data_IF_835797844023
#
_entry.id   IF_835797844023
#
_cell.length_a   1.000
_cell.length_b   1.000
_cell.length_c   1.000
_cell.angle_alpha   90.00
_cell.angle_beta   90.00
_cell.angle_gamma   90.00
#
_symmetry.space_group_name_H-M   'P 1'
#
loop_
_entity.id
_entity.type
_entity.pdbx_description
1 polymer ?
#
# COMPACT_ATOMS: atom_id res chain seq x y z
N UNK A 1 9.99 -21.55 -4.08
CA UNK A 1 8.91 -21.60 -2.50
C UNK A 1 7.41 -20.32 -2.65
N UNK A 2 6.89 -20.49 -2.07
CA UNK A 2 5.41 -20.07 -2.08
C UNK A 2 5.25 -18.84 -2.07
N UNK A 3 4.44 -18.51 -2.62
CA UNK A 3 3.93 -16.85 -3.14
C UNK A 3 3.10 -16.44 -1.89
N UNK A 4 3.57 -15.19 -1.55
CA UNK A 4 3.20 -14.77 0.28
C UNK A 4 1.53 -13.92 -0.16
N UNK A 5 0.65 -14.91 0.68
CA UNK A 5 -0.90 -14.78 0.37
C UNK A 5 -0.69 -13.71 2.24
N UNK A 6 0.03 -13.49 2.39
CA UNK A 6 -0.81 -12.53 3.97
C UNK A 6 -1.34 -11.26 4.02
N UNK A 7 -1.08 -10.63 2.41
CA UNK A 7 -1.96 -9.32 2.70
C UNK A 7 -3.57 -9.31 2.38
N UNK A 8 -3.89 -10.67 1.86
CA UNK A 8 -4.92 -11.24 1.70
C UNK A 8 -5.62 -11.79 2.81
N UNK A 9 -4.78 -12.90 3.80
CA UNK A 9 -4.92 -13.08 5.06
C UNK A 9 -5.22 -11.60 6.34
N UNK A 10 -4.72 -11.18 5.92
CA UNK A 10 -5.04 -9.94 6.90
C UNK A 10 -6.39 -9.35 6.48
N UNK A 11 -6.47 -9.22 5.29
CA UNK A 11 -7.67 -8.23 4.66
C UNK A 11 -8.56 -8.98 5.55
N UNK A 12 -8.89 -10.55 5.16
CA UNK A 12 -9.87 -11.16 5.86
C UNK A 12 -10.12 -10.76 7.21
N UNK A 13 -9.11 -11.22 8.12
CA UNK A 13 -9.02 -10.88 9.64
C UNK A 13 -9.75 -9.72 10.18
N UNK A 14 -9.30 -8.36 8.92
CA UNK A 14 -9.72 -6.87 9.40
C UNK A 14 -10.82 -6.79 9.03
N UNK A 15 -11.88 -7.53 8.18
CA UNK A 15 -12.90 -7.70 7.79
C UNK A 15 -13.93 -8.17 8.47
N UNK A 16 -13.41 -9.75 8.95
CA UNK A 16 -14.17 -9.93 9.95
C UNK A 16 -14.03 -9.40 11.87
N UNK A 17 -13.06 -8.64 11.90
CA UNK A 17 -12.77 -7.67 12.92
C UNK A 17 -14.26 -6.43 12.79
N UNK A 18 -13.67 -5.73 11.66
CA UNK A 18 -14.90 -4.48 11.50
C UNK A 18 -16.25 -4.87 11.16
N UNK A 19 -16.46 -6.16 10.53
CA UNK A 19 -17.90 -7.00 10.65
C UNK A 19 -18.43 -6.65 12.71
N UNK A 20 -17.87 -7.18 13.13
CA UNK A 20 -17.81 -7.06 14.64
C UNK A 20 -17.64 -5.90 15.16
N UNK A 21 -17.21 -4.82 14.72
CA UNK A 21 -17.40 -3.83 15.64
C UNK A 21 -18.66 -2.76 15.02
N UNK A 22 -19.20 -3.05 14.27
CA UNK A 22 -20.42 -2.34 13.34
C UNK A 22 -21.43 -3.35 13.12
N UNK A 23 -21.99 -4.17 14.15
CA UNK A 23 -22.79 -5.08 14.60
C UNK A 23 -23.89 -4.23 14.51
N UNK A 24 -24.04 -3.60 15.72
CA UNK A 24 -25.26 -2.32 16.12
C UNK A 24 -25.63 -1.05 15.19
N UNK A 25 -24.56 -1.32 14.29
CA UNK A 25 -24.82 0.18 12.99
C UNK A 25 -25.69 -0.18 12.01
N UNK A 26 -27.25 0.33 11.76
CA UNK A 26 -27.85 -0.12 10.63
C UNK A 26 -26.60 0.84 9.29
N UNK A 27 -26.78 -0.32 8.20
CA UNK A 27 -25.95 0.27 7.19
C UNK A 27 -27.03 -0.64 6.22
N UNK A 28 -26.87 -0.27 5.11
CA UNK A 28 -27.45 -0.79 3.65
C UNK A 28 -26.65 -1.75 3.31
N UNK A 29 -27.12 -3.42 2.47
CA UNK A 29 -26.53 -4.05 2.89
C UNK A 29 -25.53 -3.77 1.31
N UNK A 30 -24.45 -4.79 1.36
CA UNK A 30 -23.11 -4.75 0.32
C UNK A 30 -22.55 -3.45 1.15
N UNK A 31 -22.70 -2.49 1.88
CA UNK A 31 -22.04 -0.93 1.53
C UNK A 31 -20.87 -0.77 1.54
N UNK A 32 -20.33 -2.51 2.73
CA UNK A 32 -18.87 -2.31 3.68
C UNK A 32 -17.93 -2.69 2.39
N UNK A 33 -17.34 -1.93 2.38
CA UNK A 33 -15.67 -2.13 1.40
C UNK A 33 -14.34 -2.19 2.20
N UNK A 34 -13.67 -3.05 2.11
CA UNK A 34 -12.63 -2.75 2.89
C UNK A 34 -11.47 -2.95 1.81
N UNK A 35 -10.87 -2.15 2.47
CA UNK A 35 -9.71 -2.34 1.24
C UNK A 35 -8.01 -1.85 1.61
N UNK A 36 -7.37 -2.11 1.11
CA UNK A 36 -5.36 -1.68 1.47
C UNK A 36 -5.57 0.35 0.68
N UNK A 37 -5.06 1.11 1.13
CA UNK A 37 -4.47 2.25 1.04
C UNK A 37 -3.48 2.15 0.28
N UNK A 38 -3.08 2.46 -0.52
CA UNK A 38 -1.47 3.01 -1.68
C UNK A 38 -1.64 1.79 -2.27
N UNK A 39 -1.96 0.90 -3.05
CA UNK A 39 -2.08 -0.18 -3.91
C UNK A 39 -1.45 0.29 -4.84
N UNK A 40 -0.28 -0.66 -5.23
CA UNK A 40 0.52 -0.50 -6.29
C UNK A 40 1.04 -1.49 -6.93
N UNK A 41 0.86 -1.31 -8.46
CA UNK A 41 1.17 -2.39 -9.33
C UNK A 41 2.73 -2.50 -9.97
N UNK A 42 3.20 -3.55 -10.35
CA UNK A 42 4.94 -3.13 -10.72
C UNK A 42 4.35 -3.79 -11.68
N UNK A 43 4.83 -3.53 -13.22
CA UNK A 43 4.91 -3.91 -14.67
C UNK A 43 6.19 -5.08 -14.75
N UNK A 44 6.55 -5.04 -14.18
CA UNK A 44 8.49 -5.63 -14.20
C UNK A 44 7.90 -7.28 -13.81
N UNK A 45 7.03 -7.71 -13.30
CA UNK A 45 6.00 -8.64 -13.29
C UNK A 45 7.26 -9.74 -12.19
N UNK A 46 7.36 -8.96 -11.16
CA UNK A 46 8.46 -9.54 -10.43
C UNK A 46 7.27 -9.91 -8.99
N UNK A 47 7.07 -10.54 -7.79
CA UNK A 47 6.68 -10.80 -6.71
C UNK A 47 6.89 -9.36 -6.20
N UNK A 48 6.10 -9.07 -5.44
CA UNK A 48 6.31 -7.56 -4.86
C UNK A 48 4.99 -7.49 -3.82
N UNK A 49 5.25 -6.42 -3.08
CA UNK A 49 4.45 -6.20 -1.73
C UNK A 49 3.23 -5.36 -2.54
N UNK A 50 1.80 -5.82 -2.57
CA UNK A 50 0.45 -5.03 -3.41
C UNK A 50 0.48 -3.74 -2.92
N UNK A 51 0.88 -2.99 -1.77
CA UNK A 51 1.09 -1.78 -1.21
C UNK A 51 2.30 -1.11 -0.98
N UNK A 52 2.36 -0.08 -1.29
CA UNK A 52 3.75 0.89 -1.28
C UNK A 52 3.45 2.05 0.26
N UNK A 53 4.53 2.24 1.03
CA UNK A 53 4.64 3.14 1.77
C UNK A 53 4.69 4.85 1.39
N UNK A 54 3.90 5.49 1.25
CA UNK A 54 3.98 7.00 0.71
C UNK A 54 4.35 7.80 2.14
N UNK A 55 4.99 8.91 1.41
CA UNK A 55 5.55 9.86 2.70
C UNK A 55 5.28 11.40 1.69
N UNK A 56 4.00 12.05 2.36
CA UNK A 56 4.13 13.26 1.81
C UNK A 56 4.66 14.61 2.51
N UNK A 57 5.21 15.31 1.55
CA UNK A 57 5.95 16.35 2.16
C UNK A 57 5.04 17.70 1.33
N UNK A 58 4.95 18.60 2.51
CA UNK A 58 4.06 20.16 1.50
C UNK A 58 5.18 21.24 2.10
N UNK A 59 5.32 22.13 0.98
CA UNK A 59 6.73 23.36 1.16
C UNK A 59 5.88 24.11 0.47
N UNK A 60 6.14 25.77 0.61
CA UNK A 60 5.76 26.91 0.00
C UNK A 60 7.52 27.35 -0.80
N UNK A 61 7.26 27.19 -1.74
CA UNK A 61 8.84 27.88 -2.45
C UNK A 61 8.91 29.54 -2.36
N UNK A 62 10.32 29.47 -1.91
CA UNK A 62 10.60 31.46 -2.22
C UNK A 62 10.20 31.41 -3.82
N UNK A 63 10.25 32.69 -4.18
CA UNK A 63 10.09 32.71 -5.34
C UNK A 63 11.54 33.81 -5.67
N UNK A 64 12.02 34.23 -6.59
CA UNK A 64 13.39 35.21 -6.77
C UNK A 64 13.34 36.33 -5.95
N UNK A 65 12.14 37.15 -5.93
CA UNK A 65 12.59 38.27 -4.65
C UNK A 65 12.23 37.85 -2.84
N UNK A 66 12.75 36.35 -3.35
CA UNK A 66 12.39 36.15 -1.59
C UNK A 66 11.01 36.23 -0.64
N UNK A 67 10.11 36.39 -1.51
CA UNK A 67 8.96 36.20 -0.92
C UNK A 67 8.04 34.62 -1.24
N UNK A 68 7.08 34.17 -0.48
CA UNK A 68 6.42 32.98 -0.26
C UNK A 68 5.87 33.16 -1.79
N UNK A 69 5.95 31.78 -2.56
CA UNK A 69 5.20 31.65 -3.17
C UNK A 69 3.53 31.18 -3.26
N UNK A 70 2.53 31.73 -3.47
CA UNK A 70 1.28 31.92 -3.05
C UNK A 70 0.92 30.05 -3.47
N UNK A 71 1.13 29.37 -3.91
CA UNK A 71 1.01 28.03 -4.07
C UNK A 71 1.71 27.38 -3.10
N UNK A 72 1.27 26.52 -2.30
CA UNK A 72 2.01 25.38 -1.96
C UNK A 72 2.53 23.92 -3.17
N UNK A 73 3.63 24.04 -2.85
CA UNK A 73 4.23 22.09 -3.65
C UNK A 73 3.98 21.06 -2.59
N UNK A 74 3.51 20.33 -3.35
CA UNK A 74 3.15 18.94 -2.54
C UNK A 74 4.44 17.91 -3.16
N UNK A 75 5.54 17.06 -2.64
CA UNK A 75 6.17 16.30 -2.88
C UNK A 75 5.47 14.72 -2.24
N UNK A 76 5.55 13.48 -3.35
CA UNK A 76 5.41 12.15 -2.47
C UNK A 76 6.31 11.57 -2.80
N UNK A 77 6.64 10.53 -1.77
CA UNK A 77 7.76 9.16 -2.15
C UNK A 77 7.56 8.32 -1.53
N UNK A 78 7.12 7.56 -2.86
CA UNK A 78 6.76 5.97 -2.17
C UNK A 78 8.42 5.11 -1.76
N UNK A 79 7.50 4.29 -0.72
CA UNK A 79 8.94 3.41 -0.23
C UNK A 79 8.36 1.73 -1.06
N UNK A 80 9.29 1.15 -1.37
CA UNK A 80 9.18 0.24 -1.38
C UNK A 80 9.51 -1.21 -0.77
N UNK A 81 8.70 -2.40 -0.27
CA UNK A 81 8.91 -2.94 0.79
C UNK A 81 9.81 -4.25 0.29
N UNK A 82 10.86 -4.49 1.20
CA UNK A 82 11.73 -5.46 -0.04
C UNK A 82 11.48 -7.10 0.85
N UNK A 83 10.54 -6.85 1.85
CA UNK A 83 10.01 -8.13 2.94
C UNK A 83 8.61 -7.79 3.32
N UNK A 84 8.04 -9.08 2.99
CA UNK A 84 6.52 -8.94 3.47
C UNK A 84 6.63 -8.55 5.31
N UNK A 85 5.60 -7.21 5.83
CA UNK A 85 6.01 -7.32 6.86
C UNK A 85 5.05 -7.84 7.68
N UNK A 86 4.45 -8.74 7.48
CA UNK A 86 3.36 -9.63 8.03
C UNK A 86 4.09 -11.10 8.65
N UNK A 87 5.16 -11.40 7.44
CA UNK A 87 5.95 -13.24 7.62
C UNK A 87 7.46 -13.09 7.53
N UNK A 88 7.81 -11.43 7.29
CA UNK A 88 9.22 -11.56 6.97
C UNK A 88 10.08 -11.82 6.03
N UNK A 89 9.66 -12.81 4.97
CA UNK A 89 9.63 -13.21 3.88
C UNK A 89 9.99 -12.40 2.94
N UNK A 90 11.35 -12.35 2.23
CA UNK A 90 11.80 -11.49 0.82
C UNK A 90 10.74 -12.09 -0.10
N UNK A 91 10.33 -10.65 -0.95
CA UNK A 91 10.10 -11.20 -2.18
C UNK A 91 11.33 -11.12 -3.37
N UNK A 92 11.02 -12.59 -3.31
CA UNK A 92 12.64 -13.16 -3.80
C UNK A 92 12.15 -13.06 -5.42
N UNK A 93 13.76 -12.30 -6.31
CA UNK A 93 13.61 -11.74 -7.38
C UNK A 93 13.88 -12.96 -8.19
N UNK A 94 14.28 -14.57 -7.96
CA UNK A 94 14.70 -15.53 -8.67
C UNK A 94 14.01 -16.70 -8.64
N UNK A 95 13.64 -17.58 -9.60
CA UNK A 95 13.31 -18.52 -10.13
C UNK A 95 11.61 -17.91 -10.82
N UNK A 96 11.86 -17.92 -12.27
CA UNK A 96 12.30 -18.84 -13.34
C UNK A 96 13.05 -18.29 -14.57
N UNK A 97 14.14 -19.04 -14.37
CA UNK A 97 15.01 -19.37 -15.45
C UNK A 97 14.44 -21.20 -15.33
N UNK A 98 13.72 -21.75 -16.45
CA UNK A 98 12.80 -22.62 -16.85
C UNK A 98 14.58 -23.60 -17.35
N UNK A 99 15.23 -24.47 -16.68
CA UNK A 99 16.24 -25.08 -17.27
C UNK A 99 15.96 -25.88 -18.55
N UNK A 100 16.37 -26.24 -20.04
CA UNK A 100 16.01 -26.13 -20.90
C UNK A 100 16.54 -28.12 -20.99
#
# INVERSE_FOLDING_TARGET
>A
MSQCNCFDEMLKRVKVSVKEQIKDTPMVEDSLKVDWQNRVFFLDGKPSAPVALYVNAEYRPLKKNSEPAKNVRHLQHGFKMSHCPFCGNKYDSEETKKPD
#
